data_IF_920478291876
#
_entry.id   IF_920478291876
#
_cell.length_a   1.000
_cell.length_b   1.000
_cell.length_c   1.000
_cell.angle_alpha   90.00
_cell.angle_beta   90.00
_cell.angle_gamma   90.00
#
_symmetry.space_group_name_H-M   'P 1'
#
loop_
_entity.id
_entity.type
_entity.pdbx_description
1 polymer ?
#
# COMPACT_ATOMS: atom_id res chain seq x y z
N UNK A 1 6.29 -7.64 -13.88
CA UNK A 1 6.43 -7.16 -13.06
C UNK A 1 7.49 -6.28 -13.23
N UNK A 2 8.43 -6.24 -14.12
CA UNK A 2 9.28 -5.39 -14.66
C UNK A 2 9.05 -4.52 -16.00
N UNK A 3 7.77 -4.91 -16.68
CA UNK A 3 7.24 -4.05 -17.63
C UNK A 3 6.97 -2.75 -17.65
N UNK A 4 7.82 -2.01 -18.28
CA UNK A 4 7.59 -0.62 -18.29
C UNK A 4 6.41 0.10 -19.71
N UNK A 5 5.13 0.64 -19.47
CA UNK A 5 4.51 1.39 -20.49
C UNK A 5 5.32 2.42 -20.99
N UNK A 6 5.12 2.70 -21.98
CA UNK A 6 6.18 3.79 -22.85
C UNK A 6 6.52 5.13 -21.80
N UNK A 7 7.41 5.28 -21.54
CA UNK A 7 8.27 6.29 -20.35
C UNK A 7 7.45 6.06 -18.86
N UNK A 8 7.04 5.28 -18.78
CA UNK A 8 6.25 4.98 -17.37
C UNK A 8 7.14 3.96 -16.45
N UNK A 9 6.46 3.88 -15.29
CA UNK A 9 7.16 3.29 -13.94
C UNK A 9 6.57 1.49 -14.13
N UNK A 10 7.68 0.46 -14.47
CA UNK A 10 7.51 -0.82 -14.21
C UNK A 10 6.68 -0.96 -12.03
N UNK A 11 5.94 -2.25 -11.81
CA UNK A 11 5.79 -2.37 -10.53
C UNK A 11 6.68 -1.87 -9.84
N UNK A 12 7.68 -2.22 -10.03
CA UNK A 12 8.94 -2.64 -9.67
C UNK A 12 10.39 -0.99 -9.45
N UNK A 13 9.69 -0.36 -10.77
CA UNK A 13 10.14 0.82 -10.07
C UNK A 13 9.68 1.37 -9.64
N UNK A 14 8.12 1.54 -8.82
CA UNK A 14 6.93 2.26 -7.99
C UNK A 14 7.70 1.07 -6.55
N UNK A 15 7.85 0.30 -6.50
CA UNK A 15 8.37 -0.64 -5.30
C UNK A 15 9.73 0.38 -5.07
N UNK A 16 10.62 0.26 -5.47
CA UNK A 16 11.87 1.12 -5.24
C UNK A 16 11.69 2.66 -4.85
N UNK A 17 10.53 3.49 -5.46
CA UNK A 17 10.92 4.61 -4.95
C UNK A 17 9.87 4.58 -4.10
N UNK A 18 9.04 3.71 -3.07
CA UNK A 18 7.91 4.03 -1.74
C UNK A 18 8.86 3.48 -0.70
N UNK A 19 10.27 2.58 -0.99
CA UNK A 19 11.22 1.95 0.18
C UNK A 19 11.65 2.85 0.97
N UNK A 20 12.14 4.30 0.34
CA UNK A 20 12.99 5.20 0.63
C UNK A 20 11.83 6.27 1.56
N UNK A 21 10.87 5.84 0.82
CA UNK A 21 9.55 7.04 1.62
C UNK A 21 8.91 6.19 3.28
N UNK A 22 8.76 4.42 3.20
CA UNK A 22 8.43 4.23 3.52
C UNK A 22 9.11 4.02 4.87
N UNK A 23 10.41 3.81 4.74
CA UNK A 23 11.99 3.57 5.64
C UNK A 23 11.87 5.08 6.45
N UNK A 24 11.98 6.21 5.93
CA UNK A 24 11.32 7.38 6.57
C UNK A 24 10.09 7.70 7.23
N UNK A 25 8.98 7.23 7.22
CA UNK A 25 7.80 6.83 7.59
C UNK A 25 8.01 6.11 9.12
N UNK A 26 8.41 4.63 8.71
CA UNK A 26 8.47 3.52 9.72
C UNK A 26 9.95 4.33 11.02
N UNK A 27 10.82 5.14 10.40
CA UNK A 27 11.36 5.79 11.29
C UNK A 27 11.02 7.04 12.29
N UNK A 28 10.04 7.77 11.87
CA UNK A 28 9.20 8.89 12.36
C UNK A 28 8.86 8.55 13.57
N UNK A 29 9.00 9.84 14.59
CA UNK A 29 7.98 9.77 15.62
C UNK A 29 6.58 9.71 15.89
N UNK A 30 6.16 10.13 14.44
CA UNK A 30 4.44 9.92 14.17
C UNK A 30 3.99 8.56 14.99
N UNK A 31 3.02 8.30 15.66
CA UNK A 31 2.24 7.03 15.91
C UNK A 31 1.46 6.82 14.79
N UNK A 32 0.44 7.77 14.47
CA UNK A 32 -0.56 7.55 13.10
C UNK A 32 -0.29 8.22 12.31
N UNK A 33 -0.43 7.66 10.96
CA UNK A 33 0.28 8.13 9.85
C UNK A 33 -0.65 7.81 8.60
N UNK A 34 -1.20 8.99 7.89
CA UNK A 34 -2.09 8.94 7.42
C UNK A 34 -1.23 8.27 5.31
N UNK A 35 -1.26 7.79 4.81
CA UNK A 35 -1.16 7.78 3.45
C UNK A 35 -2.54 7.68 2.37
N UNK A 36 -2.44 8.68 1.87
CA UNK A 36 -3.63 9.16 0.68
C UNK A 36 -2.62 8.52 -1.11
N UNK A 37 -3.16 7.42 -1.26
CA UNK A 37 -2.37 6.68 -2.24
C UNK A 37 -3.70 6.29 -3.59
N UNK A 38 -2.96 5.92 -4.95
CA UNK A 38 -3.64 5.49 -5.95
C UNK A 38 -4.16 3.87 -5.71
N UNK A 39 -4.84 3.15 -6.00
CA UNK A 39 -4.97 1.40 -6.65
C UNK A 39 -3.92 1.25 -6.95
N UNK A 40 -3.02 0.86 -7.86
CA UNK A 40 -1.65 0.59 -8.36
C UNK A 40 -0.59 0.51 -6.86
N UNK A 41 -0.55 2.00 -6.54
CA UNK A 41 0.65 2.27 -5.85
C UNK A 41 0.31 1.32 -4.01
N UNK A 42 -0.71 1.56 -4.04
CA UNK A 42 -1.07 0.76 -2.27
C UNK A 42 -0.96 -0.90 -2.64
N UNK A 43 -1.56 -1.45 -3.82
CA UNK A 43 -0.88 -2.52 -4.18
C UNK A 43 0.24 -3.46 -4.25
N UNK A 44 0.97 -2.59 -4.73
CA UNK A 44 2.56 -2.80 -4.95
C UNK A 44 3.29 -2.37 -3.48
N UNK A 45 2.72 -1.47 -2.82
CA UNK A 45 3.55 -1.05 -1.05
C UNK A 45 2.92 -2.42 -0.02
N UNK A 46 1.77 -2.89 -0.12
CA UNK A 46 1.16 -4.16 0.61
C UNK A 46 1.47 -4.91 0.40
N UNK A 47 2.32 -5.50 -1.17
CA UNK A 47 2.86 -6.68 -1.21
C UNK A 47 4.40 -6.85 -0.76
N UNK A 48 4.83 -6.21 -0.75
CA UNK A 48 6.10 -5.60 -0.28
C UNK A 48 6.41 -5.34 1.47
N UNK A 49 5.29 -4.60 1.86
CA UNK A 49 4.98 -4.69 3.40
C UNK A 49 4.89 -6.04 3.70
N UNK A 50 4.02 -6.94 3.40
CA UNK A 50 3.52 -8.43 4.00
C UNK A 50 4.67 -9.57 3.53
N UNK A 51 5.33 -8.97 2.84
CA UNK A 51 6.71 -9.86 2.14
C UNK A 51 5.61 -11.37 0.73
N UNK A 52 4.80 -10.53 0.46
CA UNK A 52 4.29 -11.37 -0.55
C UNK A 52 4.71 -10.84 -2.07
N UNK A 53 5.02 -11.71 -2.91
CA UNK A 53 5.61 -11.68 -4.61
C UNK A 53 4.54 -10.49 -4.70
N UNK A 54 5.27 -9.58 -6.05
CA UNK A 54 4.76 -8.58 -6.20
C UNK A 54 3.71 -9.09 -8.29
N UNK A 55 4.24 -9.74 -8.33
CA UNK A 55 3.32 -10.54 -9.41
C UNK A 55 1.78 -11.17 -8.88
N UNK A 56 1.62 -11.05 -7.21
CA UNK A 56 0.16 -11.51 -6.99
C UNK A 56 0.05 -10.16 -6.42
N UNK A 57 0.46 -8.58 -6.84
CA UNK A 57 -0.34 -7.68 -6.05
C UNK A 57 -1.80 -7.22 -6.16
N UNK A 58 -2.62 -8.06 -7.07
CA UNK A 58 -3.77 -8.06 -7.84
C UNK A 58 -4.90 -8.56 -6.89
N UNK A 59 -4.13 -8.88 -6.03
CA UNK A 59 -4.67 -9.88 -4.46
C UNK A 59 -5.15 -8.96 -3.52
N UNK A 60 -4.22 -7.39 -3.95
CA UNK A 60 -5.05 -6.43 -2.71
C UNK A 60 -6.00 -6.15 -3.16
N UNK A 61 -6.72 -6.22 -3.15
CA UNK A 61 -8.51 -5.57 -2.95
C UNK A 61 -8.38 -3.76 -3.23
N UNK A 62 -8.63 -3.05 -4.18
CA UNK A 62 -9.04 -1.89 -3.97
C UNK A 62 -9.92 -1.34 -4.55
N UNK A 63 -11.05 -0.02 -3.61
CA UNK A 63 -11.66 0.51 -4.81
C UNK A 63 -11.49 2.40 -3.92
N UNK A 64 -12.37 2.83 -4.64
CA UNK A 64 -12.62 4.51 -4.54
C UNK A 64 -12.99 4.52 -2.97
N UNK A 65 -11.34 5.24 -1.87
CA UNK A 65 -11.79 5.93 -0.86
C UNK A 65 -11.43 4.52 0.22
N UNK A 66 -11.16 3.51 -0.44
CA UNK A 66 -11.43 2.04 0.37
C UNK A 66 -9.91 2.70 1.85
N UNK A 67 -10.28 2.14 2.77
CA UNK A 67 -9.61 1.71 3.72
C UNK A 67 -8.68 0.74 4.05
N UNK A 68 -7.25 0.66 4.28
CA UNK A 68 -6.70 -0.30 4.78
C UNK A 68 -5.50 0.53 6.10
N UNK A 69 -5.47 -0.53 7.23
CA UNK A 69 -4.80 -0.12 8.37
C UNK A 69 -3.92 -1.26 8.54
N UNK A 70 -2.74 -0.54 8.86
CA UNK A 70 -1.53 -1.30 9.17
C UNK A 70 -1.17 -0.79 10.72
N UNK A 71 -0.70 -2.06 11.21
CA UNK A 71 -0.28 -1.74 12.99
C UNK A 71 0.90 -1.98 13.15
N UNK A 72 2.05 -1.36 12.96
CA UNK A 72 3.15 -1.73 13.34
C UNK A 72 3.93 -1.93 14.50
N UNK A 73 4.99 -2.88 15.11
CA UNK A 73 5.83 -2.63 16.40
C UNK A 73 7.23 -2.85 16.01
N UNK A 74 8.19 -3.43 16.58
CA UNK A 74 9.62 -4.00 16.63
C UNK A 74 9.41 -5.19 15.54
N UNK A 75 8.56 -5.55 15.47
CA UNK A 75 8.36 -7.32 14.79
C UNK A 75 8.06 -7.03 13.34
N UNK A 76 7.91 -6.03 13.01
CA UNK A 76 6.82 -5.40 11.80
C UNK A 76 5.82 -5.28 11.62
N UNK A 77 5.07 -5.15 10.33
CA UNK A 77 3.98 -4.71 10.03
C UNK A 77 2.62 -5.48 10.22
N UNK A 78 1.55 -5.64 10.69
CA UNK A 78 0.06 -6.77 10.34
C UNK A 78 -0.87 -5.58 9.54
N UNK A 79 -1.29 -6.13 8.71
CA UNK A 79 -2.89 -5.88 8.34
C UNK A 79 -4.20 -5.92 9.38
N UNK A 80 -4.61 -5.16 10.02
CA UNK A 80 -5.83 -4.91 10.28
C UNK A 80 -6.77 -4.90 9.90
N UNK A 81 -6.55 -4.06 8.96
CA UNK A 81 -8.17 -3.60 8.36
C UNK A 81 -7.91 -3.77 6.46
N UNK A 82 -8.65 -4.45 5.85
CA UNK A 82 -8.56 -4.81 4.62
C UNK A 82 -9.89 -4.11 3.68
N UNK A 83 -9.03 -3.41 2.91
CA UNK A 83 -10.40 -2.54 1.84
C UNK A 83 -11.56 -2.21 2.13
N UNK A 84 -11.70 -1.40 3.57
CA UNK A 84 -13.06 -0.87 4.76
C UNK A 84 -13.59 -0.30 3.26
N UNK A 85 -14.85 0.14 3.52
CA UNK A 85 -15.95 1.07 2.66
C UNK A 85 -16.97 1.55 3.58
N UNK A 86 -17.12 1.00 4.66
CA UNK A 86 -18.21 1.51 5.86
C UNK A 86 -18.55 2.47 5.72
N UNK A 87 -17.52 3.39 5.42
CA UNK A 87 -18.29 4.66 5.74
C UNK A 87 -18.58 5.25 4.81
N UNK A 88 -19.00 5.07 3.48
CA UNK A 88 -19.18 5.32 2.15
C UNK A 88 -20.43 5.12 1.92
N UNK A 89 -21.23 4.97 3.31
CA UNK A 89 -22.77 4.33 3.29
C UNK A 89 -23.54 4.51 1.68
N UNK A 90 -24.18 3.28 1.26
CA UNK A 90 -24.78 3.05 -0.13
C UNK A 90 -25.90 4.39 0.15
N UNK A 91 -25.28 5.70 -0.72
CA UNK A 91 -26.55 6.48 -1.28
C UNK A 91 -27.36 5.82 -1.96
N UNK A 92 -28.91 5.73 -0.68
CA UNK A 92 -29.97 5.23 -1.33
C UNK A 92 -30.38 4.96 -2.81
#
# INVERSE_FOLDING_TARGET
IEYKKWGGESPVDVQNRQMPVMKEILESPYETILLCMHGRAIRILLSWLTASELKDMDEFQHGNLCLYILEGNENGLKIVLKNDHKHLKESY
#
